data_IF_228531334020
#
_entry.id   IF_228531334020
#
_cell.length_a   1.000
_cell.length_b   1.000
_cell.length_c   1.000
_cell.angle_alpha   90.00
_cell.angle_beta   90.00
_cell.angle_gamma   90.00
#
_symmetry.space_group_name_H-M   'P 1'
#
loop_
_entity.id
_entity.type
_entity.pdbx_description
1 polymer ?
#
# COMPACT_ATOMS: atom_id res chain seq x y z
N UNK A 1 -7.39 6.97 1.81
CA UNK A 1 -7.14 5.97 0.91
C UNK A 1 -6.17 5.48 1.36
N UNK A 2 -6.01 4.21 0.08
CA UNK A 2 -4.88 3.55 0.45
C UNK A 2 -3.51 4.13 -0.71
N UNK A 3 -2.69 3.69 -0.16
CA UNK A 3 -1.24 4.43 -0.11
C UNK A 3 -0.29 2.99 -0.27
N UNK A 4 0.30 2.70 -1.54
CA UNK A 4 0.75 1.75 -2.20
C UNK A 4 2.79 1.81 -2.74
N UNK A 5 3.54 1.82 -1.69
CA UNK A 5 4.85 2.16 -2.12
C UNK A 5 5.19 0.95 -2.96
N UNK A 6 5.51 1.04 -4.09
CA UNK A 6 6.64 -0.10 -4.89
C UNK A 6 7.15 0.12 -5.23
N UNK A 7 8.25 -0.44 -6.30
CA UNK A 7 9.54 -0.49 -7.16
C UNK A 7 9.15 -0.99 -8.24
N UNK A 8 9.87 -0.40 -9.42
CA UNK A 8 9.45 -1.15 -10.72
C UNK A 8 10.21 -2.56 -11.08
N UNK A 9 9.57 -3.54 -11.48
CA UNK A 9 9.29 -5.05 -12.19
C UNK A 9 9.13 -5.97 -10.69
N UNK A 10 7.97 -5.36 -10.33
CA UNK A 10 7.31 -6.07 -8.56
C UNK A 10 6.12 -6.25 -9.08
N UNK A 11 6.02 -7.70 -9.79
CA UNK A 11 4.64 -8.58 -9.14
C UNK A 11 4.13 -7.94 -8.78
N UNK A 12 3.96 -8.29 -7.15
CA UNK A 12 3.57 -8.22 -6.05
C UNK A 12 2.67 -6.71 -5.98
N UNK A 13 3.45 -5.93 -6.32
CA UNK A 13 3.16 -4.15 -6.64
C UNK A 13 2.14 -4.12 -8.02
N UNK A 14 2.38 -4.69 -8.72
CA UNK A 14 0.97 -4.87 -9.80
C UNK A 14 0.05 -5.49 -9.08
N UNK A 15 0.13 -6.52 -8.64
CA UNK A 15 -1.32 -7.25 -8.11
C UNK A 15 -2.18 -6.63 -7.10
N UNK A 16 -1.09 -6.03 -6.38
CA UNK A 16 -1.80 -4.98 -5.08
C UNK A 16 -2.90 -3.47 -5.82
N UNK A 17 -2.16 -2.90 -6.95
CA UNK A 17 -2.58 -1.90 -7.89
C UNK A 17 -3.90 -2.54 -8.46
N UNK A 18 -3.95 -3.78 -8.83
CA UNK A 18 -4.70 -4.62 -9.98
C UNK A 18 -5.73 -5.01 -8.75
N UNK A 19 -5.82 -5.47 -7.28
CA UNK A 19 -6.81 -5.42 -6.71
C UNK A 19 -7.88 -4.34 -6.28
N UNK A 20 -6.44 -3.11 -5.78
CA UNK A 20 -7.43 -2.05 -5.49
C UNK A 20 -8.45 -1.45 -6.59
N UNK A 21 -8.22 -1.96 -7.99
CA UNK A 21 -8.91 -1.24 -9.17
C UNK A 21 -10.10 -2.46 -8.93
N UNK A 22 -9.71 -3.27 -9.62
CA UNK A 22 -11.04 -4.24 -9.04
C UNK A 22 -12.26 -4.06 -8.15
N UNK A 23 -11.53 -3.49 -6.72
CA UNK A 23 -12.40 -3.61 -5.55
C UNK A 23 -13.34 -2.04 -5.86
N UNK A 24 -12.67 -0.91 -6.51
CA UNK A 24 -12.84 0.35 -6.84
C UNK A 24 -12.58 1.33 -5.76
N UNK A 25 -11.44 0.81 -4.76
CA UNK A 25 -10.69 1.48 -3.78
C UNK A 25 -9.90 2.45 -4.54
N UNK A 26 -10.02 3.86 -3.75
CA UNK A 26 -9.02 4.63 -4.06
C UNK A 26 -8.09 4.33 -3.59
N UNK A 27 -6.80 4.49 -4.96
CA UNK A 27 -5.52 4.50 -4.06
C UNK A 27 -4.63 5.48 -4.76
N UNK A 28 -3.18 5.65 -4.38
CA UNK A 28 -1.54 6.29 -4.86
C UNK A 28 -1.10 4.90 -4.80
N UNK A 29 -0.47 4.76 -6.22
CA UNK A 29 1.21 4.09 -6.12
C UNK A 29 2.32 5.28 -6.25
N UNK A 30 3.06 4.85 -5.72
CA UNK A 30 4.44 5.58 -5.57
C UNK A 30 5.55 4.53 -5.84
N UNK A 31 6.50 4.63 -6.72
CA UNK A 31 7.61 4.05 -7.20
C UNK A 31 9.08 4.51 -6.53
N UNK A 32 9.78 3.73 -6.25
CA UNK A 32 10.86 3.66 -5.73
C UNK A 32 12.08 4.01 -5.95
N UNK A 33 12.83 5.23 -6.56
CA UNK A 33 13.43 5.99 -7.03
C UNK A 33 12.96 7.25 -8.30
N UNK A 34 11.16 6.83 -8.28
CA UNK A 34 10.71 8.01 -8.89
C UNK A 34 10.33 9.08 -7.77
N UNK A 35 9.45 8.44 -7.08
CA UNK A 35 8.53 9.37 -5.91
C UNK A 35 9.71 9.25 -4.72
N UNK A 36 10.14 8.17 -4.32
CA UNK A 36 10.78 8.31 -3.03
C UNK A 36 11.91 7.35 -3.26
N UNK A 37 12.95 7.79 -2.11
CA UNK A 37 14.09 7.08 -2.16
C UNK A 37 13.67 5.81 -0.75
N UNK A 38 14.84 5.21 -0.55
CA UNK A 38 14.90 4.10 -0.16
C UNK A 38 14.79 4.44 1.66
N UNK A 39 15.54 5.49 1.87
CA UNK A 39 15.57 6.38 3.04
C UNK A 39 14.22 6.65 3.60
N UNK A 40 13.69 7.66 2.53
CA UNK A 40 12.05 7.62 2.80
C UNK A 40 11.77 6.69 2.88
N UNK A 41 11.59 5.28 2.52
CA UNK A 41 10.65 4.27 2.78
C UNK A 41 10.80 3.46 4.28
N UNK A 42 11.97 3.80 4.69
CA UNK A 42 12.06 3.20 6.36
C UNK A 42 11.65 4.39 7.34
N UNK A 43 11.67 5.61 6.79
CA UNK A 43 11.11 6.29 8.01
C UNK A 43 9.39 6.28 7.63
N UNK A 44 8.54 5.72 6.41
CA UNK A 44 7.44 5.81 7.46
C UNK A 44 7.26 4.19 7.87
N UNK A 45 7.83 3.43 7.53
CA UNK A 45 8.11 2.14 7.40
C UNK A 45 9.58 1.32 8.03
N UNK A 46 9.64 2.02 9.13
CA UNK A 46 10.84 0.77 9.53
C UNK A 46 11.48 -0.24 9.43
N UNK A 47 10.38 -1.28 9.48
CA UNK A 47 10.61 -2.61 9.29
C UNK A 47 10.72 -3.09 8.20
N UNK A 48 10.35 -2.32 6.88
CA UNK A 48 10.50 -2.86 5.39
C UNK A 48 11.55 -3.64 5.05
N UNK A 49 11.05 -4.28 4.84
CA UNK A 49 12.04 -5.69 4.12
C UNK A 49 11.50 -5.72 2.58
N UNK A 50 10.32 -5.59 2.49
CA UNK A 50 9.71 -6.61 0.62
C UNK A 50 9.05 -5.23 0.19
N UNK A 51 8.57 -5.38 -0.47
CA UNK A 51 7.62 -4.75 -1.59
C UNK A 51 6.56 -5.21 -2.08
N UNK A 52 4.94 -5.11 -2.06
CA UNK A 52 4.93 -3.40 -2.07
C UNK A 52 4.62 -3.78 -0.41
N UNK A 53 4.69 -1.95 0.48
CA UNK A 53 4.85 -1.10 1.45
C UNK A 53 3.62 -0.94 1.39
N UNK A 54 2.53 -0.66 2.58
CA UNK A 54 0.88 -0.78 1.73
C UNK A 54 0.61 -0.05 3.30
N UNK A 55 -0.29 0.79 3.20
CA UNK A 55 -0.88 1.50 4.60
C UNK A 55 -2.35 2.60 3.95
N UNK A 56 -2.98 2.54 4.75
CA UNK A 56 -4.39 3.38 4.51
C UNK A 56 -4.10 4.92 5.03
N UNK A 57 -4.44 5.90 4.68
CA UNK A 57 -4.18 7.14 4.95
C UNK A 57 -5.92 7.33 5.58
N UNK A 58 -5.86 7.77 6.46
CA UNK A 58 -7.37 8.19 7.50
C UNK A 58 -7.71 9.78 7.23
N UNK A 59 -6.30 10.09 7.89
CA UNK A 59 -6.64 12.00 7.70
C UNK A 59 -4.83 12.76 7.44
N UNK A 60 -4.66 13.63 7.02
CA UNK A 60 -3.70 14.15 6.55
C UNK A 60 -2.65 13.74 7.77
N UNK A 61 -2.83 13.11 8.93
CA UNK A 61 -1.78 13.35 10.15
C UNK A 61 -1.96 11.83 10.30
N UNK A 62 -2.91 10.93 10.30
CA UNK A 62 -2.87 9.46 10.46
C UNK A 62 -3.06 8.76 9.39
N UNK A 63 -2.67 7.42 9.94
CA UNK A 63 -2.91 6.54 8.63
C UNK A 63 -2.52 4.91 9.56
N UNK A 64 -2.81 4.27 8.79
CA UNK A 64 -2.93 2.63 9.67
C UNK A 64 -1.98 1.67 8.63
N UNK A 65 -0.71 1.28 9.15
CA UNK A 65 -0.23 -0.04 8.43
C UNK A 65 -0.94 -1.11 7.91
N UNK A 66 -0.86 -1.39 6.83
CA UNK A 66 -1.48 -2.98 6.21
C UNK A 66 -0.20 -3.88 6.16
N UNK A 67 0.65 -3.47 5.21
CA UNK A 67 2.05 -4.52 5.18
C UNK A 67 2.29 -4.91 3.90
N UNK A 68 2.24 -5.94 2.93
CA UNK A 68 2.53 -6.44 1.90
C UNK A 68 1.31 -6.40 1.24
N UNK A 69 1.29 -7.31 0.24
CA UNK A 69 -0.11 -7.94 -0.59
C UNK A 69 -0.52 -8.91 -0.38
N UNK A 70 0.05 -9.65 0.92
CA UNK A 70 -1.07 -10.79 1.28
C UNK A 70 -2.18 -10.00 2.63
N UNK A 71 -1.52 -9.07 3.06
CA UNK A 71 -2.00 -8.55 4.20
C UNK A 71 -3.00 -7.23 3.51
N UNK A 72 -2.89 -6.76 2.35
CA UNK A 72 -4.11 -5.94 1.53
C UNK A 72 -4.93 -7.13 0.80
N UNK A 73 -4.56 -8.15 0.80
CA UNK A 73 -5.93 -9.30 0.02
C UNK A 73 -6.69 -9.76 1.78
N UNK A 74 -6.26 -9.82 2.35
CA UNK A 74 -6.38 -10.38 3.40
C UNK A 74 -7.79 -8.98 3.98
N UNK A 75 -7.06 -7.32 4.04
CA UNK A 75 -7.84 -6.50 4.78
C UNK A 75 -8.94 -6.44 3.45
N UNK A 76 -8.78 -6.36 1.98
CA UNK A 76 -9.59 -6.21 1.15
C UNK A 76 -11.31 -7.61 1.13
N UNK A 77 -10.67 -8.61 1.72
CA UNK A 77 -11.45 -9.48 1.91
C UNK A 77 -12.26 -9.44 3.10
N UNK A 78 -12.10 -8.73 3.97
CA UNK A 78 -13.00 -7.87 5.10
C UNK A 78 -13.28 -6.64 5.19
N UNK A 79 -12.77 -5.94 3.75
CA UNK A 79 -13.39 -4.68 3.66
C UNK A 79 -14.79 -3.79 3.57
N UNK A 80 -15.20 -4.85 3.79
CA UNK A 80 -17.10 -4.43 4.19
C UNK A 80 -16.82 -3.77 5.51
N UNK A 81 -16.33 -4.18 6.45
CA UNK A 81 -16.55 -3.74 7.69
C UNK A 81 -16.28 -2.49 7.85
N UNK A 82 -15.41 -2.03 6.89
CA UNK A 82 -15.31 -0.66 7.32
C UNK A 82 -16.14 0.08 6.24
N UNK A 83 -16.81 0.39 5.63
CA UNK A 83 -18.05 0.66 4.76
C UNK A 83 -19.21 0.84 5.73
N UNK A 84 -19.54 0.01 6.41
CA UNK A 84 -20.42 0.21 7.39
C UNK A 84 -20.44 0.79 8.80
#
# INVERSE_FOLDING_TARGET
MIEIFGKPQCPFCDRAVSLCEQRGYEFTYKSLGTDFTREELFESFPTARTFPQIRVRETENTWTYIGGYDQLAEFVKHGDVWTD
#
